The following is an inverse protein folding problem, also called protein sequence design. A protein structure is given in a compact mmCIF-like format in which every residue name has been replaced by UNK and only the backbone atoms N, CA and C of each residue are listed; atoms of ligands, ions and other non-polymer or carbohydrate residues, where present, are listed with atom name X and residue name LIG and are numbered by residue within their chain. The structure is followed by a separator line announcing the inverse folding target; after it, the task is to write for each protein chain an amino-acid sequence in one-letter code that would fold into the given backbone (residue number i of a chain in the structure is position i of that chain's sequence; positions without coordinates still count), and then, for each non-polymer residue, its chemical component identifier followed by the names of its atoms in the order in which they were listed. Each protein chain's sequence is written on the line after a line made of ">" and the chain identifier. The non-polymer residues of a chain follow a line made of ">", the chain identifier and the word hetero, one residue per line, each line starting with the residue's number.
data_IF_241638663388
#
_entry.id   IF_241638663388
#
_cell.length_a   1.000
_cell.length_b   1.000
_cell.length_c   1.000
_cell.angle_alpha   90.00
_cell.angle_beta   90.00
_cell.angle_gamma   90.00
#
_symmetry.space_group_name_H-M   'P 1'
#
loop_
_entity.id
_entity.type
_entity.pdbx_description
1 polymer ?
#
# COMPACT_ATOMS: atom_id res chain seq x y z
N UNK A 1 -3.35 4.24 -16.23
CA UNK A 1 -3.58 3.27 -15.14
C UNK A 1 -3.52 3.90 -14.11
N UNK A 2 -4.47 3.93 -13.17
CA UNK A 2 -5.02 4.51 -11.68
C UNK A 2 -6.58 5.18 -11.64
N UNK A 3 -7.23 4.00 -11.63
CA UNK A 3 -8.72 4.73 -11.07
C UNK A 3 -9.17 3.55 -10.17
N UNK A 4 -8.21 2.35 -9.88
CA UNK A 4 -8.76 1.31 -8.66
C UNK A 4 -7.99 2.15 -7.90
N UNK A 5 -8.27 3.45 -7.10
CA UNK A 5 -7.78 3.67 -6.10
C UNK A 5 -8.24 4.71 -5.16
N UNK A 6 -8.60 5.37 -6.02
CA UNK A 6 -9.73 6.52 -5.50
C UNK A 6 -10.96 6.70 -4.90
N UNK A 7 -11.25 5.44 -5.37
CA UNK A 7 -13.36 4.91 -4.95
C UNK A 7 -12.70 3.94 -3.67
N UNK A 8 -11.38 3.19 -3.32
CA UNK A 8 -11.42 2.60 -2.09
C UNK A 8 -10.95 3.54 -1.00
N UNK A 9 -9.88 4.62 -1.38
CA UNK A 9 -9.51 5.52 -0.78
C UNK A 9 -10.82 5.97 -0.28
N UNK A 10 -11.76 6.78 -1.04
CA UNK A 10 -12.75 7.37 -0.46
C UNK A 10 -13.48 6.62 -0.03
N UNK A 11 -13.77 5.57 0.10
CA UNK A 11 -14.68 4.29 0.91
C UNK A 11 -13.94 4.31 2.09
N UNK A 12 -12.97 4.13 2.19
CA UNK A 12 -12.15 3.79 3.81
C UNK A 12 -12.08 5.20 4.57
N UNK A 13 -11.91 6.24 3.89
CA UNK A 13 -11.92 8.11 4.35
C UNK A 13 -13.56 7.99 4.75
N UNK A 14 -14.30 7.57 4.33
CA UNK A 14 -16.22 7.74 4.55
C UNK A 14 -16.25 6.45 5.93
N UNK A 15 -15.48 5.83 6.50
CA UNK A 15 -15.39 5.21 7.52
C UNK A 15 -14.40 5.61 8.68
N UNK A 16 -13.68 6.45 8.33
CA UNK A 16 -13.42 7.40 9.53
C UNK A 16 -11.53 7.28 8.97
N UNK A 17 -11.10 6.40 8.35
CA UNK A 17 -9.79 5.95 8.12
C UNK A 17 -8.96 7.30 7.90
N UNK A 18 -8.32 7.87 8.18
CA UNK A 18 -7.19 8.92 7.45
C UNK A 18 -7.07 8.77 6.17
N UNK A 19 -6.34 9.80 4.67
CA UNK A 19 -6.43 9.29 3.69
C UNK A 19 -4.91 8.71 3.86
N UNK A 20 -3.82 8.75 4.36
CA UNK A 20 -2.18 7.98 4.79
C UNK A 20 -2.70 6.61 4.90
N UNK A 21 -3.24 6.37 5.77
CA UNK A 21 -3.49 4.94 6.52
C UNK A 21 -4.35 4.01 5.41
N UNK A 22 -5.19 4.73 4.61
CA UNK A 22 -5.99 4.16 3.76
C UNK A 22 -5.33 3.60 2.22
N UNK A 23 -4.53 5.05 1.93
CA UNK A 23 -3.65 4.53 0.76
C UNK A 23 -2.51 3.91 1.45
N UNK A 24 -1.96 3.43 2.59
CA UNK A 24 -1.11 2.84 3.26
C UNK A 24 -1.95 0.89 3.18
N UNK A 25 -3.04 0.79 3.43
CA UNK A 25 -3.97 -0.24 3.30
C UNK A 25 -3.98 -0.73 1.81
N UNK A 26 -4.24 0.12 1.30
CA UNK A 26 -4.51 -0.15 -0.44
C UNK A 26 -3.36 -1.14 -1.12
N UNK A 27 -1.90 -0.61 -0.51
CA UNK A 27 -0.47 -0.71 -0.98
C UNK A 27 -0.67 -2.32 -0.37
N UNK A 28 -0.66 -1.67 0.59
CA UNK A 28 -0.47 -3.48 1.46
C UNK A 28 -0.78 -4.50 0.84
N UNK A 29 -2.35 -4.53 0.79
CA UNK A 29 -2.79 -5.15 0.31
C UNK A 29 -2.95 -5.55 -1.27
N UNK A 30 -2.47 -4.73 -2.18
CA UNK A 30 -1.98 -4.93 -3.33
C UNK A 30 -0.54 -6.04 -3.98
N UNK A 31 0.09 -4.95 -2.58
CA UNK A 31 1.98 -6.31 -2.54
C UNK A 31 2.05 -7.08 -1.99
N UNK A 32 1.22 -7.25 -0.78
CA UNK A 32 1.05 -8.77 0.03
C UNK A 32 1.54 -9.99 -0.61
N UNK A 33 0.73 -10.26 -1.70
CA UNK A 33 0.78 -11.17 -2.76
C UNK A 33 2.15 -11.83 -3.28
N UNK A 34 2.38 -10.87 -3.75
CA UNK A 34 3.70 -10.29 -4.17
C UNK A 34 5.30 -10.72 -3.61
N UNK A 35 4.79 -9.66 -2.26
CA UNK A 35 5.76 -10.25 -0.66
C UNK A 35 5.91 -11.65 -0.94
N UNK A 36 4.82 -11.93 -0.51
CA UNK A 36 4.80 -14.04 0.36
C UNK A 36 5.65 -14.61 -1.12
N UNK A 37 5.40 -14.33 -2.56
CA UNK A 37 5.92 -14.96 -3.41
C UNK A 37 7.72 -15.05 -3.46
N UNK A 38 8.16 -13.82 -2.83
CA UNK A 38 9.38 -13.60 -2.76
C UNK A 38 10.57 -14.25 -1.60
N UNK A 39 11.67 -14.29 -1.99
CA UNK A 39 12.23 -14.89 -1.11
C UNK A 39 12.36 -13.80 0.30
N UNK A 40 12.50 -14.93 1.00
CA UNK A 40 12.70 -13.69 2.43
C UNK A 40 13.72 -12.44 2.31
N UNK A 41 14.78 -12.80 2.17
CA UNK A 41 15.67 -11.40 1.62
C UNK A 41 15.10 -10.34 0.98
N UNK A 42 14.11 -10.45 -0.23
CA UNK A 42 14.16 -9.75 -1.10
C UNK A 42 12.53 -9.18 -0.51
N UNK A 43 11.56 -9.92 0.07
CA UNK A 43 10.88 -9.89 0.78
C UNK A 43 11.08 -8.23 2.10
N UNK A 44 12.15 -8.48 2.47
CA UNK A 44 12.85 -7.36 3.44
C UNK A 44 12.91 -6.62 2.90
N UNK A 45 13.66 -6.02 1.88
CA UNK A 45 14.30 -4.79 0.55
C UNK A 45 13.01 -4.31 0.21
N UNK A 46 11.81 -5.07 -0.64
CA UNK A 46 10.75 -4.25 -1.05
C UNK A 46 9.90 -3.70 -0.09
N UNK A 47 9.83 -4.26 1.30
CA UNK A 47 9.05 -3.25 2.35
C UNK A 47 9.28 -2.03 2.71
N UNK A 48 11.09 -2.02 2.50
CA UNK A 48 11.63 -0.63 3.10
C UNK A 48 11.63 0.35 1.77
N UNK A 49 11.36 -0.26 0.46
CA UNK A 49 11.28 0.48 -0.62
C UNK A 49 9.87 1.28 -0.49
N UNK A 50 8.91 0.09 -0.25
CA UNK A 50 7.85 0.95 -0.23
C UNK A 50 7.36 2.08 0.29
N UNK A 51 8.37 1.56 1.98
CA UNK A 51 7.72 3.00 2.88
C UNK A 51 8.54 3.72 2.82
N UNK A 52 9.61 4.11 1.90
CA UNK A 52 10.34 5.11 1.13
C UNK A 52 9.67 5.81 -0.05
N UNK A 53 9.14 5.09 -0.25
CA UNK A 53 8.13 5.98 -1.75
C UNK A 53 7.27 6.49 -1.32
N UNK A 54 6.77 5.89 -0.09
CA UNK A 54 5.27 6.17 0.98
C UNK A 54 5.52 7.54 1.46
N UNK A 55 6.99 8.11 2.15
CA UNK A 55 7.19 9.24 2.68
C UNK A 55 7.38 10.25 2.11
N UNK A 56 8.30 9.67 0.37
CA UNK A 56 8.15 11.22 -0.88
C UNK A 56 6.64 11.87 -1.51
N UNK A 57 5.57 11.44 -0.72
CA UNK A 57 3.97 12.07 -1.23
C UNK A 57 3.81 12.97 -0.23
#
# INVERSE_FOLDING_TARGET
>A
MGKIGEEEIFYLMSRGIDEEQAVQMIVNGFIEPIVKALPLEYAVELNKLIELEMEGT
#
